data_IF_549583878084
#
_entry.id   IF_549583878084
#
_cell.length_a   1.000
_cell.length_b   1.000
_cell.length_c   1.000
_cell.angle_alpha   90.00
_cell.angle_beta   90.00
_cell.angle_gamma   90.00
#
_symmetry.space_group_name_H-M   'P 1'
#
loop_
_entity.id
_entity.type
_entity.pdbx_description
1 polymer ?
#
# COMPACT_ATOMS: atom_id res chain seq x y z
N UNK A 1 -55.44 1.73 -23.83
CA UNK A 1 -53.43 1.84 -23.60
C UNK A 1 -53.55 2.23 -22.50
N UNK A 2 -52.69 1.04 -21.30
CA UNK A 2 -51.86 1.10 -20.27
C UNK A 2 -51.20 2.54 -19.75
N UNK A 3 -50.96 3.68 -19.80
CA UNK A 3 -50.25 4.50 -19.54
C UNK A 3 -48.96 3.82 -18.35
N UNK A 4 -47.97 3.22 -18.69
CA UNK A 4 -46.97 2.88 -17.65
C UNK A 4 -46.27 4.21 -17.24
N UNK A 5 -46.95 4.59 -16.01
CA UNK A 5 -46.67 5.73 -14.73
C UNK A 5 -44.95 5.19 -14.38
N UNK A 6 -43.77 5.59 -14.89
CA UNK A 6 -42.64 4.96 -14.57
C UNK A 6 -42.33 5.70 -13.19
N UNK A 7 -42.58 5.51 -12.11
CA UNK A 7 -42.25 6.49 -10.33
C UNK A 7 -41.13 6.32 -10.77
N UNK A 8 -40.15 7.36 -11.45
CA UNK A 8 -38.68 7.42 -11.87
C UNK A 8 -37.92 8.06 -10.56
N UNK A 9 -38.29 9.08 -9.50
CA UNK A 9 -37.74 9.98 -8.57
C UNK A 9 -37.16 9.03 -7.48
N UNK A 10 -38.09 8.50 -6.97
CA UNK A 10 -37.91 7.41 -5.42
C UNK A 10 -36.34 6.36 -6.07
N UNK A 11 -36.85 5.83 -7.46
CA UNK A 11 -35.67 4.95 -7.93
C UNK A 11 -34.19 5.47 -7.99
N UNK A 12 -34.08 6.62 -8.64
CA UNK A 12 -32.96 7.01 -8.68
C UNK A 12 -32.20 7.92 -7.84
N UNK A 13 -33.15 8.30 -6.90
CA UNK A 13 -32.61 9.12 -4.91
C UNK A 13 -31.98 7.53 -4.70
N UNK A 14 -32.44 6.66 -4.52
CA UNK A 14 -31.89 4.97 -4.18
C UNK A 14 -30.61 4.68 -4.84
N UNK A 15 -30.43 5.01 -6.16
CA UNK A 15 -29.36 4.55 -7.03
C UNK A 15 -28.24 5.65 -6.30
N UNK A 16 -28.79 6.70 -6.15
CA UNK A 16 -27.64 8.08 -5.69
C UNK A 16 -27.24 7.47 -4.47
N UNK A 17 -28.00 7.45 -3.63
CA UNK A 17 -27.24 6.83 -2.05
C UNK A 17 -26.84 5.69 -1.88
N UNK A 18 -27.13 4.52 -3.03
CA UNK A 18 -25.91 3.34 -3.01
C UNK A 18 -24.94 3.72 -3.47
N UNK A 19 -24.72 4.38 -4.50
CA UNK A 19 -23.44 4.76 -5.38
C UNK A 19 -22.53 5.84 -3.92
N UNK A 20 -23.02 6.57 -3.68
CA UNK A 20 -22.14 7.50 -2.81
C UNK A 20 -22.08 7.22 -1.26
N UNK A 21 -23.33 6.03 -0.44
CA UNK A 21 -22.84 5.72 0.96
C UNK A 21 -22.30 4.61 0.43
N UNK A 22 -22.24 3.60 -0.34
CA UNK A 22 -21.75 2.29 -0.39
C UNK A 22 -20.22 2.10 -1.28
N UNK A 23 -20.77 2.23 -2.71
CA UNK A 23 -19.88 1.92 -3.75
C UNK A 23 -18.89 2.46 -3.76
N UNK A 24 -18.70 3.73 -3.32
CA UNK A 24 -17.54 5.19 -3.13
C UNK A 24 -16.52 4.67 -2.05
N UNK A 25 -17.45 4.52 -0.83
CA UNK A 25 -16.43 4.49 0.42
C UNK A 25 -15.80 2.90 -0.03
N UNK A 26 -16.78 2.04 -0.66
CA UNK A 26 -15.92 0.25 -0.51
C UNK A 26 -14.59 0.71 -1.56
N UNK A 27 -15.39 1.64 -2.46
CA UNK A 27 -13.36 1.25 -3.73
C UNK A 27 -12.72 2.19 -3.06
N UNK A 28 -12.72 3.34 -2.04
CA UNK A 28 -11.58 3.95 -1.58
C UNK A 28 -11.14 2.83 -0.26
N UNK A 29 -11.81 1.82 0.14
CA UNK A 29 -11.23 1.12 1.56
C UNK A 29 -10.50 0.38 0.26
N UNK A 30 -10.57 -0.04 -0.25
CA UNK A 30 -10.28 -1.29 -1.59
C UNK A 30 -9.04 -1.00 -1.61
N UNK A 31 -8.79 0.13 -2.36
CA UNK A 31 -7.83 1.24 -3.27
C UNK A 31 -6.66 1.63 -1.94
N UNK A 32 -7.11 1.84 -1.14
CA UNK A 32 -6.16 2.28 0.54
C UNK A 32 -5.88 0.26 0.80
N UNK A 33 -6.02 -0.46 0.90
CA UNK A 33 -5.72 -1.65 1.45
C UNK A 33 -4.85 -2.25 -0.01
N UNK A 34 -5.06 -1.80 -1.14
CA UNK A 34 -4.41 -2.33 -2.30
C UNK A 34 -2.96 -1.61 -1.80
N UNK A 35 -2.89 -0.25 -1.55
CA UNK A 35 -1.95 0.74 -1.73
C UNK A 35 -1.05 0.10 -0.66
N UNK A 36 -1.50 0.10 0.91
CA UNK A 36 -0.81 -0.91 1.72
C UNK A 36 0.21 -2.05 1.63
N UNK A 37 -0.39 -2.97 0.76
CA UNK A 37 -0.56 -3.95 0.52
C UNK A 37 0.96 -3.94 -0.69
N UNK A 38 0.74 -3.18 -1.43
CA UNK A 38 1.99 -2.33 -2.41
C UNK A 38 3.27 -1.84 -1.73
N UNK A 39 2.77 -1.39 -0.94
CA UNK A 39 3.98 -0.25 0.14
C UNK A 39 4.73 -1.28 0.57
N UNK A 40 3.95 -2.42 1.02
CA UNK A 40 4.81 -4.04 2.17
C UNK A 40 5.41 -4.63 1.51
N UNK A 41 4.96 -4.89 0.37
CA UNK A 41 5.79 -5.75 -0.73
C UNK A 41 7.08 -5.04 -1.59
N UNK A 42 6.67 -3.83 -1.38
CA UNK A 42 8.10 -2.81 -1.75
C UNK A 42 9.08 -2.56 -0.87
N UNK A 43 9.03 -2.75 0.51
CA UNK A 43 9.64 -2.58 2.15
C UNK A 43 10.45 -3.88 2.12
N UNK A 44 9.49 -5.20 1.56
CA UNK A 44 9.67 -6.97 1.54
C UNK A 44 11.25 -6.75 0.93
N UNK A 45 11.01 -6.16 -0.24
CA UNK A 45 11.54 -6.25 -1.70
C UNK A 45 12.92 -5.74 -1.59
N UNK A 46 13.01 -4.70 -1.32
CA UNK A 46 14.10 -3.85 -0.25
C UNK A 46 14.98 -4.24 0.39
N UNK A 47 14.13 -4.93 1.36
CA UNK A 47 14.78 -5.74 3.01
C UNK A 47 15.90 -7.26 1.56
N UNK A 48 14.96 -7.97 0.83
CA UNK A 48 15.37 -8.97 -0.08
C UNK A 48 16.79 -8.73 -0.58
N UNK A 49 16.21 -7.20 -0.92
CA UNK A 49 17.80 -6.76 -2.35
C UNK A 49 18.91 -6.55 -1.40
N UNK A 50 18.39 -5.81 0.14
CA UNK A 50 19.82 -5.70 0.96
C UNK A 50 20.67 -7.25 1.46
N UNK A 51 20.01 -8.15 1.74
CA UNK A 51 20.13 -9.27 2.23
C UNK A 51 20.77 -10.23 1.13
N UNK A 52 20.69 -10.30 -0.35
CA UNK A 52 21.45 -11.26 -1.45
C UNK A 52 22.63 -10.24 -1.41
N UNK A 53 22.82 -8.52 -1.89
CA UNK A 53 23.70 -7.88 -1.37
C UNK A 53 24.75 -7.75 -0.35
N UNK A 54 24.45 -8.22 0.51
CA UNK A 54 25.33 -8.71 1.76
C UNK A 54 25.77 -10.50 1.32
N UNK A 55 25.37 -10.88 0.92
CA UNK A 55 25.59 -12.34 0.71
C UNK A 55 25.99 -12.67 -0.11
N UNK A 56 25.74 -11.88 -1.18
CA UNK A 56 26.98 -12.04 -2.83
C UNK A 56 27.95 -11.36 -2.21
N UNK A 57 28.24 -10.60 -2.00
CA UNK A 57 29.78 -9.70 -1.61
C UNK A 57 30.42 -10.46 -0.18
N UNK A 58 30.12 -11.18 0.07
CA UNK A 58 30.50 -11.79 1.79
C UNK A 58 30.56 -11.14 2.48
N UNK A 59 29.94 -9.55 2.48
CA UNK A 59 30.58 -8.44 3.38
C UNK A 59 29.96 -8.40 5.07
N UNK A 60 31.32 -9.00 5.78
CA UNK A 60 31.69 -8.64 6.89
C UNK A 60 30.45 -7.58 7.59
N UNK A 61 31.32 -6.26 7.06
CA UNK A 61 30.47 -5.11 7.71
C UNK A 61 29.53 -4.60 6.60
N UNK A 62 28.29 -3.83 6.45
CA UNK A 62 27.65 -2.73 5.77
C UNK A 62 27.65 -1.63 6.32
N UNK A 63 28.34 -0.69 5.48
CA UNK A 63 28.05 1.19 6.06
C UNK A 63 26.70 1.15 5.12
N UNK A 64 25.47 1.06 5.83
CA UNK A 64 24.48 1.66 5.60
C UNK A 64 24.25 3.32 5.88
N UNK A 65 23.91 3.86 4.95
CA UNK A 65 22.92 5.01 5.34
C UNK A 65 21.70 4.95 5.33
N UNK A 66 21.24 5.14 6.71
CA UNK A 66 19.55 4.84 7.15
C UNK A 66 18.91 6.10 7.51
N UNK A 67 18.14 6.51 5.86
CA UNK A 67 16.80 7.11 6.62
C UNK A 67 16.35 7.12 8.14
N UNK A 68 16.13 7.93 8.80
CA UNK A 68 15.81 8.16 10.22
C UNK A 68 14.26 9.08 9.87
N UNK A 69 14.25 9.91 8.69
CA UNK A 69 12.59 10.93 7.95
C UNK A 69 13.56 11.93 8.53
N UNK A 70 12.60 12.92 7.88
CA UNK A 70 12.95 14.50 7.99
C UNK A 70 14.17 15.07 7.42
N UNK A 71 14.74 13.99 6.11
CA UNK A 71 16.12 14.46 5.21
C UNK A 71 17.21 13.95 6.44
N UNK A 72 17.01 12.97 7.29
CA UNK A 72 18.07 13.03 8.24
C UNK A 72 18.60 11.69 7.84
N UNK A 73 20.11 11.24 7.86
CA UNK A 73 20.36 10.47 6.91
C UNK A 73 21.73 9.84 8.45
N UNK A 74 21.47 8.60 9.13
CA UNK A 74 22.34 8.45 10.45
C UNK A 74 23.14 7.12 9.75
N UNK A 75 24.52 7.26 9.31
CA UNK A 75 25.45 6.19 9.43
C UNK A 75 25.56 4.60 10.20
N UNK A 76 25.15 3.42 9.68
CA UNK A 76 25.11 2.01 10.38
C UNK A 76 26.34 1.20 10.16
N UNK A 77 26.87 0.81 10.61
CA UNK A 77 27.41 -0.50 10.78
C UNK A 77 26.70 -1.88 11.55
N UNK A 78 27.02 -2.86 10.71
CA UNK A 78 26.18 -3.88 10.98
C UNK A 78 26.70 -4.62 10.99
N UNK A 79 26.99 -5.72 11.58
CA UNK A 79 27.67 -7.18 12.11
C UNK A 79 27.28 -8.02 11.71
N UNK A 80 27.81 -8.60 10.69
CA UNK A 80 26.73 -10.19 10.20
C UNK A 80 27.27 -10.81 11.48
N UNK A 81 26.09 -11.19 12.32
CA UNK A 81 25.82 -12.56 13.45
C UNK A 81 25.78 -13.52 12.64
N UNK A 82 26.72 -14.86 12.49
CA UNK A 82 26.44 -16.30 12.90
C UNK A 82 24.98 -16.86 13.40
N UNK A 83 24.51 -17.36 12.69
CA UNK A 83 23.56 -17.96 13.18
C UNK A 83 24.17 -19.87 13.68
#
# INVERSE_FOLDING_TARGET
>A
MSSKDYNTPDSISKYEDHINNTLIPNLKETADLRDKAYNLISEYLKLKVYIETIEDQNLAELKLRVDLGSDFYAHAKTLRIPL
#
